data_IF_234566561678
#
_entry.id   IF_234566561678
#
_cell.length_a   1.000
_cell.length_b   1.000
_cell.length_c   1.000
_cell.angle_alpha   90.00
_cell.angle_beta   90.00
_cell.angle_gamma   90.00
#
_symmetry.space_group_name_H-M   'P 1'
#
loop_
_entity.id
_entity.type
_entity.pdbx_description
1 polymer ?
#
# COMPACT_ATOMS: atom_id res chain seq x y z
N UNK A 1 5.84 38.41 14.44
CA UNK A 1 4.92 37.95 15.38
C UNK A 1 5.43 36.41 15.78
N UNK A 2 5.58 36.93 17.39
CA UNK A 2 6.12 35.80 17.32
C UNK A 2 4.71 34.58 17.88
N UNK A 3 5.07 33.51 17.75
CA UNK A 3 4.00 32.40 17.99
C UNK A 3 3.80 32.54 19.86
N UNK A 4 2.91 31.72 20.42
CA UNK A 4 1.88 31.58 21.42
C UNK A 4 2.88 30.44 22.25
N UNK A 5 3.23 30.76 23.59
CA UNK A 5 4.24 29.57 24.24
C UNK A 5 3.08 28.48 24.41
N UNK A 6 4.17 27.64 23.20
CA UNK A 6 3.68 25.90 22.87
C UNK A 6 3.65 25.04 23.75
N UNK A 7 3.15 24.05 23.79
CA UNK A 7 2.98 22.92 25.12
C UNK A 7 3.82 21.38 24.13
N UNK A 8 5.03 21.84 23.90
CA UNK A 8 6.00 20.64 22.94
C UNK A 8 5.64 18.83 23.82
N UNK A 9 5.45 19.01 25.31
CA UNK A 9 5.20 17.55 25.52
C UNK A 9 3.77 17.23 24.79
N UNK A 10 2.69 17.86 24.70
CA UNK A 10 1.38 17.58 24.24
C UNK A 10 1.63 17.44 22.74
N UNK A 11 2.28 18.05 21.52
CA UNK A 11 2.52 17.76 20.60
C UNK A 11 3.64 16.29 20.21
N UNK A 12 4.38 16.38 21.37
CA UNK A 12 5.13 15.09 20.96
C UNK A 12 4.16 13.90 21.56
N UNK A 13 3.38 13.62 22.78
CA UNK A 13 2.86 12.96 22.76
C UNK A 13 1.32 12.67 21.93
N UNK A 14 1.02 13.15 21.15
CA UNK A 14 0.02 13.64 20.05
C UNK A 14 0.61 12.83 19.05
N UNK A 15 1.53 13.12 18.80
CA UNK A 15 2.23 12.65 17.37
C UNK A 15 2.50 10.97 17.62
N UNK A 16 3.30 10.82 18.81
CA UNK A 16 3.80 9.50 19.44
C UNK A 16 2.41 8.24 18.98
N UNK A 17 0.89 9.10 19.78
CA UNK A 17 0.11 7.97 19.59
C UNK A 17 -0.45 7.92 18.37
N UNK A 18 -0.11 8.83 17.67
CA UNK A 18 -0.49 8.47 15.79
C UNK A 18 0.20 7.58 15.15
N UNK A 19 1.36 7.56 15.78
CA UNK A 19 2.42 6.73 15.49
C UNK A 19 2.47 5.30 15.82
N UNK A 20 1.69 5.08 16.98
CA UNK A 20 1.29 3.95 17.75
C UNK A 20 0.12 3.31 17.10
N UNK A 21 -0.91 4.03 16.78
CA UNK A 21 -1.91 3.84 15.82
C UNK A 21 -1.63 3.30 14.56
N UNK A 22 -0.66 3.68 13.67
CA UNK A 22 -0.27 3.34 12.84
C UNK A 22 0.70 2.09 12.32
N UNK A 23 1.58 1.72 13.52
CA UNK A 23 1.99 0.81 13.81
C UNK A 23 1.38 -0.39 14.31
N UNK A 24 0.14 -0.61 15.04
CA UNK A 24 -0.94 -1.13 14.98
C UNK A 24 -1.46 -1.37 13.95
N UNK A 25 -1.90 -0.71 13.16
CA UNK A 25 -2.56 -1.07 11.99
C UNK A 25 -2.07 -2.20 10.80
N UNK A 26 -0.75 -1.49 10.77
CA UNK A 26 0.45 -2.08 9.88
C UNK A 26 0.63 -3.65 10.61
N UNK A 27 0.50 -4.27 12.12
CA UNK A 27 0.63 -5.12 12.75
C UNK A 27 -0.59 -5.92 12.11
N UNK A 28 -1.59 -5.46 12.45
CA UNK A 28 -3.22 -6.12 12.15
C UNK A 28 -2.93 -6.51 10.45
N UNK A 29 -2.62 -6.05 9.39
CA UNK A 29 -2.76 -5.94 8.05
C UNK A 29 -1.70 -7.11 7.95
N UNK A 30 -0.42 -7.22 8.28
CA UNK A 30 0.34 -7.98 8.41
C UNK A 30 -0.32 -9.55 8.65
N UNK A 31 -0.77 -9.43 10.09
CA UNK A 31 -0.91 -10.69 10.85
C UNK A 31 -2.48 -10.78 10.06
N UNK A 32 -3.12 -10.65 9.51
CA UNK A 32 -4.20 -10.92 8.83
C UNK A 32 -4.02 -11.77 7.41
N UNK A 33 -2.88 -10.95 6.64
CA UNK A 33 -2.48 -11.73 5.67
C UNK A 33 -1.93 -12.94 6.33
N UNK A 34 -0.89 -13.13 6.83
CA UNK A 34 -0.15 -14.21 7.28
C UNK A 34 -1.12 -15.19 7.28
N UNK A 35 -1.99 -14.99 8.32
CA UNK A 35 -2.98 -15.79 8.48
C UNK A 35 -4.03 -16.59 7.52
N UNK A 36 -4.18 -15.89 6.55
CA UNK A 36 -5.25 -15.77 5.00
C UNK A 36 -4.04 -16.55 4.32
N UNK A 37 -2.86 -16.63 4.57
CA UNK A 37 -1.93 -17.67 3.32
C UNK A 37 -1.82 -17.06 2.35
N UNK A 38 -1.54 -15.61 2.13
CA UNK A 38 -1.85 -14.49 1.24
C UNK A 38 -1.21 -13.49 1.41
N UNK A 39 0.08 -13.70 1.85
CA UNK A 39 1.31 -12.70 1.67
C UNK A 39 1.47 -12.34 -0.16
N UNK A 40 1.71 -11.05 0.00
CA UNK A 40 2.47 -10.90 -1.45
C UNK A 40 3.81 -9.84 -1.27
N UNK A 41 4.07 -9.11 -2.18
CA UNK A 41 4.91 -8.18 -2.53
C UNK A 41 4.81 -6.93 -1.60
N UNK A 42 3.68 -6.29 -1.46
CA UNK A 42 3.57 -5.40 -1.01
C UNK A 42 2.88 -5.17 0.31
N UNK A 43 3.51 -6.47 0.88
CA UNK A 43 3.43 -6.98 2.57
C UNK A 43 4.85 -6.99 3.12
N UNK A 44 5.88 -7.22 2.01
CA UNK A 44 7.38 -7.21 3.03
C UNK A 44 7.90 -5.75 2.26
N UNK A 45 7.20 -4.62 1.37
CA UNK A 45 7.15 -3.52 1.76
C UNK A 45 7.02 -2.77 2.55
N UNK A 46 6.04 -3.14 2.95
CA UNK A 46 5.09 -2.42 4.02
C UNK A 46 6.13 -2.61 5.34
N UNK A 47 6.56 -3.33 5.73
CA UNK A 47 7.63 -3.41 6.97
C UNK A 47 9.00 -2.51 6.37
N UNK A 48 9.03 -2.31 5.65
CA UNK A 48 10.27 -1.56 5.43
C UNK A 48 9.83 0.25 6.14
N UNK A 49 8.72 1.00 5.74
CA UNK A 49 8.39 2.17 6.54
C UNK A 49 7.83 1.89 7.78
N UNK A 50 7.34 0.89 8.45
CA UNK A 50 7.31 0.12 9.73
C UNK A 50 8.10 0.15 10.24
N UNK A 51 9.43 -0.24 9.96
CA UNK A 51 10.78 -0.35 10.94
C UNK A 51 11.17 0.74 11.15
N UNK A 52 11.22 2.19 9.60
CA UNK A 52 11.80 3.27 9.85
C UNK A 52 11.02 4.16 10.87
N UNK A 53 9.55 3.97 10.84
CA UNK A 53 8.95 4.87 12.19
C UNK A 53 9.23 4.56 13.31
N UNK A 54 9.83 3.20 13.48
CA UNK A 54 9.95 3.04 15.05
C UNK A 54 11.42 3.51 15.30
N UNK A 55 12.42 3.74 14.56
CA UNK A 55 13.37 4.63 14.15
C UNK A 55 13.19 6.09 14.19
N UNK A 56 12.02 6.40 13.46
CA UNK A 56 11.54 8.25 13.64
C UNK A 56 10.87 8.31 14.96
N UNK A 57 10.24 7.64 15.38
CA UNK A 57 10.12 8.04 16.24
C UNK A 57 10.53 7.70 18.07
N UNK A 58 11.98 7.16 17.91
CA UNK A 58 13.17 7.11 18.77
C UNK A 58 13.98 8.08 18.51
N UNK A 59 14.57 8.69 17.26
CA UNK A 59 15.33 9.96 17.15
C UNK A 59 14.56 11.05 17.51
N UNK A 60 13.17 10.69 17.47
CA UNK A 60 12.61 12.14 17.70
C UNK A 60 12.59 12.70 19.29
N UNK A 61 12.50 11.31 19.95
CA UNK A 61 12.14 11.41 21.36
C UNK A 61 13.93 11.75 21.93
N UNK A 62 14.65 11.08 21.41
CA UNK A 62 16.10 11.18 21.88
C UNK A 62 16.51 12.40 21.76
N UNK A 63 16.86 13.32 19.92
CA UNK A 63 16.85 14.15 19.92
C UNK A 63 16.78 15.59 20.80
N UNK A 64 15.35 15.52 21.14
CA UNK A 64 14.58 16.41 22.16
C UNK A 64 14.29 16.39 23.46
N UNK A 65 15.40 15.06 24.15
CA UNK A 65 14.61 14.76 25.32
C UNK A 65 15.03 15.63 26.27
N UNK A 66 16.21 16.35 26.44
CA UNK A 66 16.78 17.80 27.34
C UNK A 66 16.92 18.53 26.37
N UNK A 67 16.25 19.30 24.98
CA UNK A 67 16.28 20.96 24.50
C UNK A 67 15.08 21.27 24.17
N UNK A 68 14.62 22.34 23.78
CA UNK A 68 13.45 22.56 23.62
C UNK A 68 13.79 22.78 22.04
N UNK A 69 12.84 22.55 21.06
CA UNK A 69 12.38 22.19 19.76
C UNK A 69 12.84 23.87 19.32
N UNK A 70 13.86 24.74 18.93
CA UNK A 70 13.98 25.66 18.64
C UNK A 70 15.23 25.71 17.46
N UNK A 71 15.11 26.52 16.52
CA UNK A 71 16.46 27.32 15.50
C UNK A 71 17.30 27.31 16.55
N UNK A 72 16.88 28.71 17.76
CA UNK A 72 18.56 28.93 18.57
C UNK A 72 19.37 27.79 18.86
N UNK A 73 18.67 26.30 19.63
CA UNK A 73 19.18 25.19 20.13
C UNK A 73 19.89 24.25 19.01
N UNK A 74 21.23 24.39 18.63
CA UNK A 74 21.67 23.11 17.92
C UNK A 74 21.76 21.74 18.16
N UNK A 75 21.15 21.39 17.55
CA UNK A 75 21.36 19.61 17.17
C UNK A 75 22.55 18.99 18.15
N UNK A 76 21.98 17.62 18.80
CA UNK A 76 22.90 16.93 19.13
C UNK A 76 24.09 16.57 18.34
N UNK A 77 25.29 16.08 18.01
CA UNK A 77 26.27 16.03 17.01
C UNK A 77 25.70 14.22 17.13
N UNK A 78 25.98 13.77 15.93
CA UNK A 78 25.81 12.44 15.41
C UNK A 78 24.97 12.45 13.89
N UNK A 79 25.03 11.31 13.35
CA UNK A 79 24.77 11.59 12.32
C UNK A 79 23.20 11.14 12.12
N UNK A 80 22.95 10.18 13.24
CA UNK A 80 21.08 9.84 13.80
C UNK A 80 20.61 11.17 13.81
N UNK A 81 21.17 12.04 14.42
CA UNK A 81 20.18 13.05 14.74
C UNK A 81 20.34 15.07 13.89
N UNK A 82 20.88 14.07 13.02
CA UNK A 82 21.04 14.80 11.43
C UNK A 82 20.22 15.22 10.52
N UNK A 83 20.45 16.68 10.23
CA UNK A 83 18.72 16.43 9.50
C UNK A 83 18.61 15.72 8.24
N UNK A 84 20.03 15.69 7.62
CA UNK A 84 20.41 14.78 6.43
C UNK A 84 18.94 13.08 6.74
N UNK A 85 19.71 12.73 8.02
CA UNK A 85 18.67 11.30 8.79
C UNK A 85 17.44 11.57 8.88
N UNK A 86 17.11 12.36 9.27
CA UNK A 86 15.42 12.95 9.63
C UNK A 86 14.46 12.72 8.04
N UNK A 87 15.26 13.68 7.00
CA UNK A 87 14.63 13.71 5.97
C UNK A 87 14.63 12.51 5.05
N UNK A 88 16.13 11.42 5.21
CA UNK A 88 16.03 10.17 4.92
C UNK A 88 15.19 9.58 5.35
N UNK A 89 14.54 9.33 6.66
CA UNK A 89 13.27 9.04 7.28
C UNK A 89 12.28 9.22 6.69
N UNK A 90 11.93 10.35 6.81
CA UNK A 90 10.79 11.07 6.14
C UNK A 90 10.41 11.09 5.18
N UNK A 91 11.26 10.83 3.81
CA UNK A 91 10.77 10.65 2.46
C UNK A 91 11.02 8.69 2.19
N UNK A 92 11.60 8.14 2.83
CA UNK A 92 11.24 6.39 3.14
C UNK A 92 10.13 6.37 3.37
N UNK A 93 9.68 6.51 4.78
CA UNK A 93 8.50 6.36 5.19
C UNK A 93 6.99 6.61 4.06
N UNK A 94 6.91 7.66 3.69
CA UNK A 94 6.45 8.37 2.49
C UNK A 94 6.12 7.50 1.60
N UNK A 95 7.58 7.57 0.86
CA UNK A 95 7.49 6.27 -0.50
C UNK A 95 7.10 5.16 -0.70
N UNK A 96 8.07 4.82 0.62
CA UNK A 96 7.42 2.84 0.10
C UNK A 96 5.91 3.15 0.86
N UNK A 97 5.37 3.87 1.76
CA UNK A 97 4.00 3.68 2.25
C UNK A 97 3.00 3.91 0.53
N UNK A 98 3.43 4.94 -0.06
CA UNK A 98 2.72 5.14 -1.75
C UNK A 98 3.09 3.68 -2.47
N UNK A 99 4.13 3.16 -2.71
CA UNK A 99 4.52 1.54 -2.93
C UNK A 99 3.64 0.87 -2.45
N UNK A 100 3.90 0.35 -1.17
CA UNK A 100 3.03 -0.64 -0.66
C UNK A 100 1.64 -0.07 -1.05
N UNK A 101 1.10 0.88 -0.97
CA UNK A 101 -0.51 1.70 -1.50
C UNK A 101 -0.73 1.12 -2.87
N UNK A 102 0.07 1.67 -3.82
CA UNK A 102 0.28 0.68 -5.41
C UNK A 102 0.26 -0.61 -5.62
N UNK A 103 0.67 -1.01 -4.53
CA UNK A 103 1.19 -2.68 -4.53
C UNK A 103 0.04 -3.43 -4.42
N UNK A 104 -0.98 -2.49 -3.61
CA UNK A 104 -1.84 -3.41 -2.47
C UNK A 104 -3.46 -3.05 -3.62
N UNK A 105 -3.59 -1.93 -4.66
CA UNK A 105 -4.40 -1.67 -5.66
C UNK A 105 -3.66 -2.80 -6.66
N UNK A 106 -2.89 -3.16 -6.85
CA UNK A 106 -2.32 -3.85 -8.23
C UNK A 106 -2.63 -5.18 -8.36
N UNK A 107 -2.86 -5.82 -7.02
CA UNK A 107 -3.48 -7.06 -6.52
C UNK A 107 -4.41 -7.14 -6.58
N UNK A 108 -5.80 -6.56 -6.57
CA UNK A 108 -6.89 -6.34 -6.92
C UNK A 108 -7.13 -6.84 -8.12
N UNK A 109 -6.45 -6.50 -9.29
CA UNK A 109 -6.36 -7.00 -10.72
C UNK A 109 -5.88 -8.33 -10.91
N UNK A 110 -6.80 -9.09 -11.90
CA UNK A 110 -6.32 -10.18 -12.43
C UNK A 110 -5.01 -10.13 -12.89
N UNK A 111 -4.23 -11.18 -13.13
CA UNK A 111 -3.22 -11.76 -14.24
C UNK A 111 -3.56 -11.17 -15.16
N UNK A 112 -2.68 -10.19 -16.05
CA UNK A 112 -3.20 -10.53 -17.62
C UNK A 112 -3.73 -8.98 -17.43
N UNK A 113 -4.02 -8.42 -17.03
CA UNK A 113 -5.01 -7.19 -16.99
C UNK A 113 -4.22 -5.81 -17.18
N UNK A 114 -3.85 -5.14 -18.29
CA UNK A 114 -3.44 -4.06 -18.60
C UNK A 114 -2.87 -2.93 -17.64
N UNK A 115 -4.30 -2.98 -16.81
CA UNK A 115 -3.97 -2.17 -15.34
C UNK A 115 -3.36 -2.71 -14.47
N UNK A 116 -2.92 -4.02 -14.19
CA UNK A 116 -1.80 -4.75 -13.37
C UNK A 116 -0.32 -3.87 -13.96
N UNK A 117 -0.13 -4.03 -15.51
CA UNK A 117 1.04 -3.57 -16.11
C UNK A 117 1.40 -2.53 -15.37
N UNK A 118 0.45 -1.25 -15.59
CA UNK A 118 0.75 0.11 -15.76
C UNK A 118 0.72 0.29 -13.78
N UNK A 119 0.33 -0.30 -13.23
CA UNK A 119 0.56 0.05 -11.84
C UNK A 119 1.90 -0.49 -11.29
N UNK A 120 2.34 -1.70 -11.76
CA UNK A 120 4.09 -1.80 -11.64
C UNK A 120 4.79 -0.75 -12.49
N UNK A 121 4.35 -0.36 -13.40
CA UNK A 121 5.27 1.35 -14.15
C UNK A 121 5.17 1.71 -12.94
N UNK A 122 4.03 2.35 -12.92
CA UNK A 122 3.79 3.11 -11.53
C UNK A 122 4.66 3.12 -10.24
N UNK A 123 4.81 1.85 -9.92
CA UNK A 123 5.57 1.44 -9.03
C UNK A 123 7.22 1.71 -9.06
N UNK A 124 7.55 1.40 -10.21
CA UNK A 124 8.91 1.71 -10.21
C UNK A 124 9.14 3.59 -10.89
N UNK A 125 8.31 3.87 -11.05
CA UNK A 125 7.99 5.29 -11.16
C UNK A 125 8.35 6.54 -9.71
N UNK A 126 7.50 5.90 -9.58
CA UNK A 126 7.71 6.23 -7.31
C UNK A 126 9.06 5.76 -6.96
N UNK A 127 9.54 4.72 -7.04
CA UNK A 127 10.59 4.32 -6.31
C UNK A 127 12.02 5.34 -6.88
N UNK A 128 11.83 5.76 -8.58
CA UNK A 128 12.71 6.44 -8.96
C UNK A 128 12.29 8.19 -8.52
N UNK A 129 11.38 8.53 -8.06
CA UNK A 129 10.70 9.73 -7.85
C UNK A 129 11.68 9.96 -6.47
N UNK A 130 11.45 8.77 -5.43
CA UNK A 130 11.81 8.53 -4.09
C UNK A 130 13.26 8.50 -4.43
N UNK A 131 14.26 7.94 -5.20
CA UNK A 131 15.68 7.94 -5.19
C UNK A 131 16.12 9.55 -5.84
N UNK A 132 15.60 10.60 -6.51
CA UNK A 132 15.57 11.59 -7.26
C UNK A 132 15.47 12.60 -5.71
N UNK A 133 14.12 12.63 -5.35
CA UNK A 133 14.22 13.40 -3.87
C UNK A 133 15.13 13.24 -2.49
N UNK A 134 15.41 11.99 -2.88
CA UNK A 134 16.66 12.01 -2.10
C UNK A 134 17.90 12.15 -2.77
N UNK A 135 18.39 11.85 -3.73
CA UNK A 135 19.74 12.56 -4.19
C UNK A 135 19.14 14.21 -4.09
N UNK A 136 18.29 14.65 -4.51
CA UNK A 136 18.40 15.91 -4.04
C UNK A 136 18.17 16.59 -2.86
N UNK A 137 17.83 15.91 -1.84
CA UNK A 137 18.08 16.16 -0.61
C UNK A 137 19.42 16.08 0.05
N UNK A 138 20.44 15.23 -0.69
CA UNK A 138 21.56 14.93 -0.41
C UNK A 138 22.70 15.92 -0.74
N UNK A 139 22.20 16.31 -1.87
CA UNK A 139 23.31 17.42 -2.80
C UNK A 139 22.27 18.73 -2.69
N UNK A 140 21.45 19.02 -2.76
CA UNK A 140 20.90 20.36 -2.63
C UNK A 140 21.73 21.38 -1.74
N UNK A 141 22.27 20.81 -0.43
CA UNK A 141 22.80 22.02 0.48
C UNK A 141 24.02 20.81 0.89
N UNK A 142 25.15 21.45 0.46
CA UNK A 142 26.58 20.83 0.79
C UNK A 142 27.04 20.81 2.33
N UNK A 143 27.24 19.95 2.99
CA UNK A 143 27.58 19.76 4.57
C UNK A 143 28.63 19.33 4.53
N UNK A 144 29.62 19.63 5.41
CA UNK A 144 30.93 18.95 5.81
C UNK A 144 30.96 18.68 7.39
N UNK A 145 30.51 17.01 7.71
CA UNK A 145 30.38 15.95 6.61
C UNK A 145 29.44 15.69 5.84
N UNK A 146 28.99 15.11 4.47
CA UNK A 146 28.21 14.84 4.28
C UNK A 146 26.13 14.84 4.82
N UNK A 147 25.89 13.97 5.73
CA UNK A 147 25.04 14.10 6.16
C UNK A 147 24.67 15.80 7.52
N UNK A 148 25.74 16.39 7.77
CA UNK A 148 25.71 17.66 8.31
C UNK A 148 25.03 19.02 7.57
N UNK A 149 23.76 18.99 6.70
CA UNK A 149 23.63 20.10 5.88
C UNK A 149 23.86 21.08 6.15
N UNK A 150 24.73 22.27 5.78
CA UNK A 150 24.48 23.46 5.93
C UNK A 150 23.38 24.13 5.17
N UNK A 151 22.58 24.70 6.06
CA UNK A 151 21.41 25.47 5.19
C UNK A 151 21.62 26.16 4.75
N UNK A 152 22.53 27.65 4.83
CA UNK A 152 23.12 28.59 4.29
C UNK A 152 23.46 28.90 2.72
N UNK A 153 24.32 27.23 2.78
CA UNK A 153 25.15 27.09 1.85
C UNK A 153 23.81 26.53 0.77
N UNK A 154 22.69 26.39 0.67
CA UNK A 154 21.45 25.61 0.09
C UNK A 154 21.30 26.35 -1.50
N UNK A 155 21.28 25.35 -2.41
CA UNK A 155 20.81 25.85 -3.70
C UNK A 155 19.24 26.62 -3.43
N UNK A 156 19.18 28.12 -2.90
CA UNK A 156 17.84 28.75 -3.36
C UNK A 156 17.18 29.96 -4.20
N UNK A 157 16.34 30.19 -4.32
CA UNK A 157 15.42 30.96 -5.38
C UNK A 157 16.13 31.79 -4.81
N UNK A 158 15.86 33.44 -6.07
CA UNK A 158 16.23 34.81 -5.73
C UNK A 158 14.82 35.27 -4.69
N UNK A 159 13.76 34.75 -3.93
CA UNK A 159 13.40 34.93 -2.84
C UNK A 159 13.32 34.13 -1.51
N UNK A 160 14.74 33.54 -1.62
CA UNK A 160 15.03 33.13 -0.53
C UNK A 160 14.49 31.91 -0.48
N UNK A 161 13.45 30.63 -0.94
CA UNK A 161 13.47 29.51 -0.80
C UNK A 161 13.76 28.10 -1.19
N UNK A 162 14.59 27.17 -0.54
CA UNK A 162 14.97 26.38 -1.42
C UNK A 162 14.26 25.90 -2.38
N UNK A 163 15.17 25.44 -3.47
CA UNK A 163 14.68 24.85 -4.79
C UNK A 163 14.82 23.28 -4.50
N UNK A 164 15.13 22.76 -3.62
CA UNK A 164 15.17 21.20 -3.43
C UNK A 164 13.61 21.25 -2.78
N UNK A 165 13.76 21.56 -1.87
CA UNK A 165 12.25 21.04 -0.75
C UNK A 165 11.06 21.54 -1.94
N UNK A 166 11.23 22.99 -2.63
CA UNK A 166 10.38 23.02 -3.75
C UNK A 166 10.02 21.87 -4.68
N UNK A 167 10.51 21.47 -5.44
CA UNK A 167 10.59 20.22 -6.26
C UNK A 167 10.50 19.13 -5.39
N UNK A 168 10.20 18.65 -4.19
CA UNK A 168 10.10 17.62 -3.39
C UNK A 168 8.90 17.79 -3.16
N UNK A 169 8.34 18.83 -2.82
CA UNK A 169 6.63 18.89 -2.91
C UNK A 169 5.79 19.14 -3.79
N UNK A 170 6.40 20.09 -5.01
CA UNK A 170 5.45 19.54 -6.37
C UNK A 170 5.40 18.10 -6.83
N UNK A 171 6.76 16.97 -6.50
CA UNK A 171 6.76 15.71 -6.91
C UNK A 171 5.69 15.01 -6.14
N UNK A 172 5.67 15.43 -5.01
CA UNK A 172 5.05 15.01 -4.04
C UNK A 172 3.15 14.72 -4.18
N UNK A 173 3.27 16.47 -4.70
CA UNK A 173 1.77 16.65 -5.10
C UNK A 173 1.43 15.53 -6.21
N UNK A 174 2.19 15.63 -7.13
CA UNK A 174 2.53 15.21 -8.53
C UNK A 174 1.86 13.78 -8.40
N UNK A 175 2.64 13.15 -7.71
CA UNK A 175 2.49 11.61 -7.15
C UNK A 175 1.26 11.14 -6.29
N UNK A 176 0.33 12.29 -5.47
CA UNK A 176 -0.74 12.13 -4.94
C UNK A 176 -1.72 12.07 -5.90
N UNK A 177 -1.77 13.13 -6.69
CA UNK A 177 -2.85 13.10 -8.04
C UNK A 177 -2.84 12.56 -8.63
N UNK A 178 -1.74 11.42 -9.00
CA UNK A 178 -1.73 9.95 -10.09
C UNK A 178 -2.30 8.97 -9.22
N UNK A 179 -2.11 8.55 -7.87
CA UNK A 179 -2.60 7.67 -6.88
C UNK A 179 -4.30 7.96 -6.75
N UNK A 180 -4.65 9.35 -7.16
CA UNK A 180 -6.48 9.44 -6.79
C UNK A 180 -7.01 9.28 -8.47
N UNK A 181 -6.41 9.86 -9.42
CA UNK A 181 -6.80 9.13 -10.83
C UNK A 181 -6.94 8.11 -11.02
N UNK A 182 -5.66 7.56 -10.73
CA UNK A 182 -5.41 5.82 -11.63
C UNK A 182 -6.62 5.09 -11.30
N UNK A 183 -6.95 5.09 -9.76
CA UNK A 183 -7.99 4.13 -9.78
C UNK A 183 -9.48 5.25 -10.07
N UNK A 184 -9.45 6.56 -10.09
CA UNK A 184 -10.42 6.76 -10.34
C UNK A 184 -11.18 6.55 -11.44
N UNK A 185 -10.11 6.73 -12.90
CA UNK A 185 -10.08 6.54 -14.48
C UNK A 185 -10.71 4.97 -14.69
N UNK A 186 -9.73 4.06 -13.85
CA UNK A 186 -9.88 3.01 -13.44
C UNK A 186 -11.36 2.52 -13.14
N UNK A 187 -12.44 3.27 -12.00
CA UNK A 187 -13.40 2.88 -11.64
C UNK A 187 -14.29 3.42 -12.74
N UNK A 188 -13.92 4.41 -13.66
CA UNK A 188 -15.04 5.01 -14.28
C UNK A 188 -16.03 4.34 -15.38
N UNK A 189 -15.06 3.24 -16.03
CA UNK A 189 -15.53 2.09 -17.40
C UNK A 189 -16.58 0.98 -16.99
N UNK A 190 -16.34 0.69 -15.57
CA UNK A 190 -17.09 -0.69 -15.42
C UNK A 190 -18.22 -0.35 -14.67
N UNK A 191 -19.35 -1.10 -14.44
CA UNK A 191 -20.50 -1.15 -13.65
C UNK A 191 -20.22 -2.30 -12.36
N UNK A 192 -19.59 -1.29 -11.43
CA UNK A 192 -19.05 -2.01 -9.69
C UNK A 192 -20.04 -2.98 -9.40
N UNK A 193 -19.78 -3.71 -8.37
CA UNK A 193 -20.36 -4.73 -7.10
C UNK A 193 -19.92 -3.60 -6.08
N UNK A 194 -20.79 -3.99 -4.74
CA UNK A 194 -20.98 -2.99 -3.87
C UNK A 194 -19.20 -3.16 -3.70
N UNK A 195 -18.17 -3.89 -2.95
CA UNK A 195 -16.97 -3.85 -2.70
C UNK A 195 -15.85 -3.16 -3.78
N UNK A 196 -16.05 -3.01 -4.99
CA UNK A 196 -15.14 -2.16 -5.20
C UNK A 196 -15.32 -1.04 -5.19
N UNK A 197 -17.06 -0.16 -5.46
CA UNK A 197 -17.12 1.30 -5.25
C UNK A 197 -17.12 1.49 -3.33
N UNK A 198 -16.82 0.47 -2.82
CA UNK A 198 -16.49 1.28 -1.04
C UNK A 198 -14.60 1.13 -1.39
N UNK A 199 -13.70 0.51 -2.19
CA UNK A 199 -12.25 0.51 -2.22
C UNK A 199 -12.41 1.86 -2.81
N UNK A 200 -13.24 2.06 -4.08
CA UNK A 200 -13.05 3.67 -4.96
C UNK A 200 -12.85 4.47 -3.26
N UNK A 201 -14.28 4.54 -2.60
CA UNK A 201 -14.42 5.43 -1.78
C UNK A 201 -13.44 5.80 -0.82
N UNK A 202 -12.35 4.95 -0.24
CA UNK A 202 -11.40 4.62 0.87
C UNK A 202 -10.31 5.45 -0.21
N UNK A 203 -9.62 4.84 -1.08
CA UNK A 203 -8.97 5.41 -2.05
C UNK A 203 -8.83 7.01 -1.77
N UNK A 204 -10.19 7.33 -2.56
CA UNK A 204 -10.63 8.79 -2.71
C UNK A 204 -10.32 9.45 -1.14
N UNK A 205 -10.94 8.66 -0.05
CA UNK A 205 -10.93 9.66 0.80
C UNK A 205 -9.90 9.72 2.13
N UNK A 206 -8.75 8.83 1.16
CA UNK A 206 -7.02 8.36 1.78
C UNK A 206 -6.11 9.59 1.19
N UNK A 207 -6.58 9.42 -0.35
CA UNK A 207 -5.55 10.13 -0.64
C UNK A 207 -6.08 11.81 -0.46
N UNK A 208 -7.59 12.10 -0.62
CA UNK A 208 -7.57 13.29 0.02
C UNK A 208 -6.98 14.27 1.13
N UNK A 209 -6.82 13.21 1.81
CA UNK A 209 -5.98 13.10 3.80
C UNK A 209 -4.86 13.40 3.58
N UNK A 210 -4.29 12.88 2.42
CA UNK A 210 -2.78 13.03 1.95
C UNK A 210 -2.52 14.39 1.63
N UNK A 211 -3.38 14.71 0.70
CA UNK A 211 -2.90 15.80 -0.22
C UNK A 211 -3.42 16.79 0.86
N UNK A 212 -4.08 17.62 1.59
CA UNK A 212 -4.20 18.12 2.92
C UNK A 212 -3.22 18.36 3.84
N UNK A 213 -2.64 17.00 4.37
CA UNK A 213 -1.33 16.93 5.24
C UNK A 213 -0.56 17.18 3.77
N UNK A 214 0.05 17.43 2.99
CA UNK A 214 0.96 17.33 2.37
C UNK A 214 0.87 19.16 2.30
N UNK A 215 -0.22 19.67 1.97
CA UNK A 215 -0.80 20.88 1.69
C UNK A 215 -0.49 21.84 3.02
N UNK A 216 -1.00 21.25 4.31
CA UNK A 216 -0.66 22.06 5.35
C UNK A 216 0.76 21.74 5.79
N UNK A 217 1.58 20.90 5.49
CA UNK A 217 3.45 20.91 5.78
C UNK A 217 3.90 21.83 4.57
N UNK A 218 3.49 21.76 3.92
CA UNK A 218 4.10 22.71 2.05
C UNK A 218 3.88 24.63 3.01
N UNK A 219 2.90 24.87 3.89
CA UNK A 219 2.29 25.65 3.71
C UNK A 219 3.01 26.25 5.19
N UNK A 220 3.05 25.60 6.23
CA UNK A 220 3.89 25.19 7.57
C UNK A 220 5.55 25.78 7.26
N UNK A 221 5.70 24.78 6.11
CA UNK A 221 7.49 25.01 5.48
C UNK A 221 7.56 26.59 4.87
N UNK A 222 6.76 26.97 4.58
CA UNK A 222 6.63 28.64 3.62
C UNK A 222 6.62 29.58 4.82
N UNK A 223 5.77 29.32 5.63
CA UNK A 223 5.69 30.19 6.46
C UNK A 223 6.97 30.18 7.91
N UNK A 224 7.35 28.56 7.91
CA UNK A 224 8.52 28.54 9.04
C UNK A 224 9.77 29.44 8.59
N UNK A 225 10.45 29.75 7.08
CA UNK A 225 11.34 30.57 6.41
C UNK A 225 11.13 31.77 6.67
N UNK A 226 9.17 32.32 7.11
CA UNK A 226 8.60 33.78 7.48
C UNK A 226 8.84 34.03 9.00
N UNK A 227 8.67 33.22 9.78
CA UNK A 227 7.95 33.46 11.15
C UNK A 227 8.88 32.86 11.95
N UNK A 228 9.99 33.21 12.52
CA UNK A 228 10.85 33.27 13.66
C UNK A 228 11.66 32.32 14.23
N UNK A 229 12.18 32.29 15.13
CA UNK A 229 12.72 31.34 15.48
C UNK A 229 11.97 29.19 16.34
N UNK A 230 10.73 29.88 16.57
CA UNK A 230 9.53 29.36 17.38
C UNK A 230 8.55 28.75 16.29
N UNK A 231 9.24 28.40 15.25
CA UNK A 231 8.77 27.47 13.68
C UNK A 231 9.10 26.26 13.40
N UNK A 232 10.34 26.06 14.46
CA UNK A 232 11.16 24.75 13.99
C UNK A 232 10.12 23.35 14.56
N UNK A 233 9.74 23.87 15.72
CA UNK A 233 8.61 23.14 16.48
C UNK A 233 7.35 22.44 15.68
N UNK A 234 6.87 23.15 15.23
CA UNK A 234 5.77 23.01 14.16
C UNK A 234 6.31 22.46 12.57
N UNK A 235 7.30 22.91 11.91
CA UNK A 235 7.98 22.15 10.91
C UNK A 235 8.25 21.16 11.03
N UNK A 236 8.79 20.18 12.26
CA UNK A 236 9.37 19.25 12.48
C UNK A 236 7.69 17.80 12.92
N UNK A 237 7.34 18.51 13.80
CA UNK A 237 5.83 18.09 13.98
C UNK A 237 4.54 17.97 12.94
N UNK A 238 5.21 18.48 11.99
CA UNK A 238 4.08 18.43 10.81
C UNK A 238 4.90 17.09 10.20
N UNK A 239 5.78 17.21 9.75
CA UNK A 239 6.88 16.37 8.78
C UNK A 239 6.61 15.00 9.51
N UNK A 240 6.63 14.68 10.94
CA UNK A 240 6.48 13.32 11.75
C UNK A 240 4.69 12.84 11.02
N UNK A 241 3.47 14.24 11.75
CA UNK A 241 2.48 13.94 11.12
C UNK A 241 2.19 13.33 9.65
N UNK A 242 2.67 13.93 8.51
CA UNK A 242 2.46 13.63 7.35
C UNK A 242 3.18 12.34 6.89
N UNK A 243 4.41 11.61 7.69
CA UNK A 243 4.93 10.68 7.36
C UNK A 243 4.03 9.35 8.17
N UNK A 244 3.37 9.74 9.61
CA UNK A 244 2.83 8.49 10.14
C UNK A 244 1.50 8.84 9.15
N UNK A 245 0.89 9.81 9.12
CA UNK A 245 -0.49 9.75 8.25
C UNK A 245 -0.30 9.12 7.00
N UNK A 246 0.59 9.08 5.91
CA UNK A 246 0.96 8.21 4.88
C UNK A 246 0.46 6.78 5.35
N UNK A 247 1.39 5.98 6.47
CA UNK A 247 2.14 5.09 6.59
C UNK A 247 0.28 4.65 6.89
N UNK A 248 -0.62 5.12 8.18
CA UNK A 248 -1.46 4.67 8.48
C UNK A 248 -3.10 4.77 6.70
N UNK A 249 -2.85 5.60 6.26
CA UNK A 249 -3.56 5.72 4.86
C UNK A 249 -3.50 4.23 4.07
N UNK A 250 -1.69 4.05 3.91
CA UNK A 250 -1.37 3.08 3.31
C UNK A 250 -2.36 1.74 4.19
N UNK A 251 -2.51 1.55 5.25
CA UNK A 251 -3.09 0.38 5.82
C UNK A 251 -4.58 0.48 5.86
N UNK A 252 -5.04 2.01 5.68
CA UNK A 252 -6.64 2.04 5.87
C UNK A 252 -7.08 1.16 4.40
N UNK A 253 -6.52 1.13 3.49
CA UNK A 253 -7.27 0.09 2.31
C UNK A 253 -7.57 -1.27 2.78
N UNK A 254 -6.13 -1.53 3.07
CA UNK A 254 -6.50 -3.16 3.60
C UNK A 254 -7.57 -3.05 4.48
N UNK A 255 -7.29 -2.11 6.04
CA UNK A 255 -7.89 -2.66 7.30
C UNK A 255 -9.32 -2.36 6.56
N UNK A 256 -10.25 -1.35 6.18
CA UNK A 256 -11.50 -1.02 5.79
C UNK A 256 -11.70 -2.02 5.07
N UNK A 257 -11.04 -3.08 4.54
CA UNK A 257 -11.74 -4.10 3.19
C UNK A 257 -11.67 -5.09 4.49
N UNK A 258 -11.28 -5.19 5.50
CA UNK A 258 -11.18 -6.40 6.53
C UNK A 258 -12.69 -6.47 7.22
N UNK A 259 -12.79 -5.21 7.69
CA UNK A 259 -14.06 -4.67 8.14
C UNK A 259 -15.30 -4.72 7.27
N UNK A 260 -15.11 -4.47 6.33
CA UNK A 260 -16.84 -4.23 4.80
C UNK A 260 -16.79 -5.98 5.07
N UNK A 261 -15.73 -6.77 5.14
CA UNK A 261 -15.59 -8.75 4.63
C UNK A 261 -16.10 -8.93 5.94
N UNK A 262 -15.89 -8.37 7.17
CA UNK A 262 -16.26 -9.12 8.45
C UNK A 262 -17.89 -8.45 8.75
N UNK A 263 -18.36 -7.06 8.69
CA UNK A 263 -19.50 -6.57 8.47
C UNK A 263 -20.28 -7.62 7.61
N UNK A 264 -20.04 -7.51 6.37
CA UNK A 264 -21.26 -8.58 5.41
C UNK A 264 -21.00 -10.11 5.97
N UNK A 265 -20.02 -10.31 6.32
CA UNK A 265 -20.27 -11.93 6.45
C UNK A 265 -21.29 -11.99 7.75
N UNK A 266 -20.98 -11.30 8.83
CA UNK A 266 -21.98 -11.05 9.72
C UNK A 266 -23.75 -11.11 9.51
N UNK A 267 -23.71 -9.79 8.31
CA UNK A 267 -25.53 -9.64 7.33
C UNK A 267 -25.62 -10.90 7.24
N UNK A 268 -24.58 -11.83 6.21
CA UNK A 268 -25.12 -12.52 5.44
C UNK A 268 -25.57 -13.84 6.20
N UNK A 269 -25.36 -14.14 7.70
CA UNK A 269 -25.46 -15.11 8.58
C UNK A 269 -27.06 -14.89 8.95
N UNK A 270 -26.73 -13.14 9.11
CA UNK A 270 -28.32 -12.52 9.95
C UNK A 270 -29.49 -12.96 9.05
N UNK A 271 -29.36 -12.75 8.13
CA UNK A 271 -30.22 -12.69 6.59
C UNK A 271 -30.36 -14.30 6.60
N UNK A 272 -29.29 -15.23 6.38
CA UNK A 272 -29.47 -16.70 6.48
C UNK A 272 -30.18 -16.96 7.94
N UNK A 273 -30.43 -16.75 9.04
CA UNK A 273 -31.09 -17.34 9.70
C UNK A 273 -32.42 -17.07 9.81
N UNK A 274 -32.47 -15.82 9.57
CA UNK A 274 -34.44 -14.81 9.53
C UNK A 274 -35.04 -15.46 8.48
N UNK A 275 -34.29 -16.13 7.50
CA UNK A 275 -34.85 -17.19 6.16
C UNK A 275 -35.27 -18.32 6.71
N UNK A 276 -34.01 -19.22 7.48
CA UNK A 276 -34.91 -20.15 8.24
C UNK A 276 -35.69 -20.28 8.89
N UNK A 277 -35.84 -19.12 9.77
CA UNK A 277 -36.98 -18.73 10.97
C UNK A 277 -37.76 -18.69 9.87
N UNK A 278 -38.44 -17.91 9.19
CA UNK A 278 -39.31 -17.71 8.46
C UNK A 278 -39.77 -19.20 7.48
N UNK A 279 -39.36 -19.58 6.87
CA UNK A 279 -39.45 -21.04 6.43
C UNK A 279 -40.32 -22.17 7.85
N UNK A 280 -39.30 -22.16 8.68
CA UNK A 280 -39.87 -23.04 10.10
C UNK A 280 -41.23 -22.68 10.36
N UNK A 281 -41.81 -21.12 10.24
CA UNK A 281 -43.06 -20.46 10.57
C UNK A 281 -44.12 -20.53 9.56
N UNK A 282 -44.00 -20.91 8.36
CA UNK A 282 -45.05 -21.78 7.37
C UNK A 282 -44.67 -23.06 7.70
N UNK A 283 -43.60 -23.86 7.57
CA UNK A 283 -44.33 -25.17 8.17
C UNK A 283 -45.29 -25.49 8.94
N UNK A 284 -44.98 -24.49 10.29
CA UNK A 284 -45.92 -24.63 11.15
C UNK A 284 -47.22 -24.43 11.37
N UNK A 285 -47.50 -23.32 10.31
CA UNK A 285 -48.95 -22.65 9.95
C UNK A 285 -49.93 -23.75 9.49
N UNK A 286 -48.62 -24.60 7.92
CA UNK A 286 -49.20 -25.48 7.04
C UNK A 286 -49.68 -26.65 8.26
N UNK A 287 -48.64 -27.10 8.92
CA UNK A 287 -48.89 -28.51 10.05
C UNK A 287 -50.30 -28.43 10.77
N UNK A 288 -50.85 -27.08 11.17
CA UNK A 288 -51.38 -26.42 12.36
C UNK A 288 -53.18 -26.67 11.32
N UNK A 289 -52.93 -26.09 10.03
CA UNK A 289 -54.33 -26.00 9.26
C UNK A 289 -54.64 -27.28 9.14
N UNK A 290 -53.71 -28.50 8.97
CA UNK A 290 -53.73 -29.85 8.98
C UNK A 290 -53.99 -30.57 9.69
N UNK A 291 -54.55 -29.77 10.71
CA UNK A 291 -55.24 -30.50 12.28
C UNK A 291 -56.31 -30.38 12.70
N UNK A 292 -56.81 -29.01 11.77
CA UNK A 292 -58.50 -28.22 12.11
C UNK A 292 -59.53 -29.02 11.22
N UNK A 293 -59.67 -30.17 10.64
CA UNK A 293 -60.32 -30.59 10.30
C UNK A 293 -61.11 -31.80 10.20
N UNK A 294 -61.83 -32.47 11.20
CA UNK A 294 -62.91 -33.52 11.57
C UNK A 294 -64.17 -33.52 11.55
N UNK A 295 -64.16 -33.29 9.97
CA UNK A 295 -65.65 -33.85 9.37
C UNK A 295 -65.86 -34.46 7.85
N UNK A 296 -65.36 -35.28 7.86
CA UNK A 296 -66.57 -35.97 6.62
C UNK A 296 -66.02 -36.68 4.83
N UNK A 297 -66.34 -37.59 4.99
CA UNK A 297 -66.18 -38.27 3.82
C UNK A 297 -65.19 -39.64 3.27
N UNK A 298 -65.36 -40.89 3.65
CA UNK A 298 -64.89 -42.08 3.01
C UNK A 298 -64.38 -41.61 1.27
N UNK A 299 -62.98 -41.74 1.26
CA UNK A 299 -62.91 -42.88 -0.08
C UNK A 299 -61.28 -43.31 -0.44
N UNK A 300 -61.36 -44.38 -0.39
CA UNK A 300 -59.87 -45.18 -0.55
C UNK A 300 -59.53 -44.65 -1.82
N UNK A 301 -58.34 -44.02 -2.32
CA UNK A 301 -57.82 -44.13 -3.32
C UNK A 301 -56.10 -44.20 -3.04
N UNK A 302 -55.23 -45.58 -3.49
CA UNK A 302 -54.30 -45.52 -3.00
C UNK A 302 -53.49 -44.50 -4.31
N UNK A 303 -52.28 -43.52 -3.82
CA UNK A 303 -51.75 -42.60 -4.80
C UNK A 303 -50.43 -43.09 -4.00
N UNK A 304 -49.56 -43.68 -5.24
CA UNK A 304 -48.02 -44.52 -4.75
C UNK A 304 -47.49 -43.04 -4.95
N UNK A 305 -45.80 -43.17 -4.49
CA UNK A 305 -45.19 -41.93 -4.37
C UNK A 305 -44.86 -42.42 -5.90
N UNK A 306 -44.80 -41.10 -6.36
CA UNK A 306 -44.05 -40.97 -8.03
C UNK A 306 -42.30 -40.90 -7.57
N UNK A 307 -42.18 -41.75 -7.98
CA UNK A 307 -40.64 -41.61 -8.35
C UNK A 307 -40.14 -41.18 -9.90
N UNK A 308 -39.39 -40.33 -9.74
CA UNK A 308 -38.84 -39.61 -11.44
C UNK A 308 -37.75 -40.71 -11.60
N UNK A 309 -37.94 -41.45 -12.82
CA UNK A 309 -37.35 -42.12 -13.60
C UNK A 309 -36.58 -41.33 -14.90
N UNK A 310 -35.02 -41.19 -14.21
CA UNK A 310 -34.40 -40.88 -15.27
C UNK A 310 -33.61 -41.77 -16.05
N UNK A 311 -34.09 -42.24 -17.71
CA UNK A 311 -34.11 -42.70 -18.52
C UNK A 311 -32.59 -42.92 -18.77
N UNK A 312 -32.15 -43.96 -18.76
CA UNK A 312 -30.58 -44.48 -18.64
C UNK A 312 -30.48 -44.99 -20.54
N UNK A 313 -30.41 -43.88 -21.14
CA UNK A 313 -29.98 -44.36 -22.53
C UNK A 313 -28.94 -45.60 -22.57
N UNK A 314 -29.25 -47.05 -22.74
CA UNK A 314 -28.83 -47.95 -22.98
C UNK A 314 -29.12 -48.57 -24.41
N UNK A 315 -27.67 -48.00 -25.95
CA UNK A 315 -27.68 -48.50 -27.15
C UNK A 315 -26.80 -49.23 -26.86
N UNK A 316 -27.58 -50.98 -26.99
CA UNK A 316 -26.46 -51.92 -27.53
C UNK A 316 -27.82 -52.51 -28.57
N UNK A 317 -27.39 -52.52 -29.84
CA UNK A 317 -25.81 -52.79 -31.02
C UNK A 317 -26.21 -53.65 -32.04
N UNK A 318 -24.97 -54.08 -32.74
CA UNK A 318 -24.85 -54.72 -34.08
C UNK A 318 -25.87 -54.61 -35.22
N UNK A 319 -25.45 -54.78 -36.20
CA UNK A 319 -24.09 -55.63 -36.87
C UNK A 319 -24.35 -54.98 -38.45
N UNK A 320 -23.05 -54.77 -39.16
CA UNK A 320 -22.39 -55.89 -40.04
C UNK A 320 -21.69 -54.68 -40.82
N UNK A 321 -20.19 -54.92 -41.40
CA UNK A 321 -19.50 -56.08 -41.56
C UNK A 321 -18.13 -55.04 -42.21
N UNK A 322 -16.38 -55.97 -41.42
CA UNK A 322 -15.85 -56.75 -41.96
C UNK A 322 -14.54 -56.28 -41.95
N UNK A 323 -13.87 -57.45 -41.95
CA UNK A 323 -11.80 -57.32 -42.06
C UNK A 323 -11.41 -55.99 -41.62
N UNK A 324 -10.10 -56.44 -40.56
CA UNK A 324 -9.58 -57.96 -40.30
C UNK A 324 -7.84 -57.35 -39.55
N UNK A 325 -7.41 -58.11 -38.63
CA UNK A 325 -6.22 -58.34 -37.76
C UNK A 325 -5.61 -56.88 -37.25
N UNK A 326 -5.18 -56.86 -36.30
CA UNK A 326 -4.71 -57.58 -34.97
C UNK A 326 -2.99 -57.11 -34.81
N UNK A 327 -2.92 -56.27 -34.28
CA UNK A 327 -1.48 -56.55 -33.06
C UNK A 327 -1.43 -55.36 -32.39
N UNK A 328 -0.33 -55.52 -30.92
CA UNK A 328 -0.32 -54.35 -30.05
C UNK A 328 1.14 -54.51 -29.82
N UNK A 329 1.68 -53.92 -29.04
CA UNK A 329 1.92 -52.61 -29.14
C UNK A 329 3.36 -52.67 -28.70
N UNK A 330 4.09 -51.01 -28.95
CA UNK A 330 5.54 -51.05 -28.73
C UNK A 330 5.65 -49.24 -27.84
N UNK A 331 6.17 -50.01 -26.55
CA UNK A 331 6.50 -47.96 -25.39
C UNK A 331 7.71 -48.09 -26.45
N UNK A 332 7.96 -46.62 -25.88
CA UNK A 332 9.74 -46.15 -26.32
C UNK A 332 9.56 -44.69 -25.36
N UNK A 333 10.49 -44.77 -24.47
CA UNK A 333 10.38 -43.27 -23.58
C UNK A 333 12.04 -42.98 -24.12
N UNK A 334 12.57 -41.50 -24.46
CA UNK A 334 13.51 -40.85 -24.66
C UNK A 334 13.09 -39.40 -24.54
N UNK A 335 13.75 -38.38 -23.56
CA UNK A 335 14.76 -38.57 -22.99
C UNK A 335 15.50 -37.11 -23.06
N UNK A 336 15.38 -36.14 -22.96
CA UNK A 336 16.95 -35.20 -23.03
C UNK A 336 17.92 -34.79 -23.91
N UNK A 337 18.33 -33.63 -24.53
CA UNK A 337 19.40 -32.97 -24.17
C UNK A 337 18.94 -31.58 -25.00
N UNK A 338 19.24 -30.36 -23.93
CA UNK A 338 20.59 -29.50 -24.08
C UNK A 338 20.44 -28.89 -25.05
N UNK A 339 20.94 -27.88 -25.38
CA UNK A 339 22.25 -26.70 -25.48
C UNK A 339 22.31 -25.57 -24.93
N UNK A 340 22.90 -25.06 -24.27
CA UNK A 340 23.40 -23.69 -23.81
C UNK A 340 24.46 -23.46 -24.77
N UNK A 341 24.30 -21.51 -25.78
CA UNK A 341 25.17 -21.14 -26.28
C UNK A 341 25.96 -19.64 -25.36
N UNK A 342 26.79 -19.75 -24.60
CA UNK A 342 27.15 -18.58 -24.17
C UNK A 342 28.12 -18.16 -25.75
N UNK A 343 28.56 -16.53 -25.31
CA UNK A 343 29.39 -16.13 -26.30
C UNK A 343 29.94 -14.98 -25.78
N UNK A 344 31.21 -15.16 -25.67
CA UNK A 344 32.22 -14.16 -24.81
C UNK A 344 32.51 -13.10 -26.12
N UNK A 345 32.68 -11.94 -25.61
CA UNK A 345 33.57 -10.63 -26.20
C UNK A 345 34.57 -9.98 -25.54
N UNK A 346 36.00 -10.12 -25.38
CA UNK A 346 36.77 -9.29 -25.09
C UNK A 346 36.51 -7.92 -24.72
N UNK A 347 38.23 -7.97 -23.79
CA UNK A 347 38.28 -6.86 -23.03
C UNK A 347 39.23 -5.45 -24.21
N UNK A 348 38.82 -4.77 -24.51
CA UNK A 348 40.67 -4.11 -24.61
C UNK A 348 41.14 -2.61 -23.64
N UNK A 349 41.91 -2.90 -23.22
CA UNK A 349 42.43 -2.09 -22.33
C UNK A 349 43.28 -1.03 -23.41
N UNK A 350 43.23 0.28 -23.07
CA UNK A 350 44.23 0.77 -23.81
C UNK A 350 44.74 2.17 -22.45
N UNK A 351 46.13 1.81 -22.27
CA UNK A 351 46.93 2.23 -21.43
C UNK A 351 47.17 3.98 -22.07
N UNK A 352 47.49 4.59 -20.89
CA UNK A 352 47.61 6.24 -21.12
C UNK A 352 48.32 6.30 -19.79
N UNK A 353 49.84 6.59 -19.69
CA UNK A 353 50.68 7.35 -18.84
C UNK A 353 51.29 8.52 -19.73
N UNK A 354 52.23 8.77 -18.46
CA UNK A 354 52.69 10.12 -18.63
C UNK A 354 51.95 11.78 -18.55
N UNK A 355 52.26 12.41 -17.48
CA UNK A 355 53.38 12.92 -16.35
C UNK A 355 52.58 13.99 -15.75
N UNK A 356 53.08 14.36 -14.40
CA UNK A 356 52.52 15.20 -13.63
C UNK A 356 54.10 16.81 -13.53
N UNK A 357 53.62 17.71 -14.08
CA UNK A 357 54.12 19.21 -13.59
C UNK A 357 53.88 19.84 -12.30
N UNK A 358 55.12 19.94 -11.56
CA UNK A 358 55.19 20.76 -10.43
C UNK A 358 55.30 22.35 -11.05
N UNK A 359 54.93 23.44 -10.06
CA UNK A 359 55.33 24.56 -9.81
C UNK A 359 54.18 25.60 -9.34
N UNK A 360 54.06 25.91 -8.29
CA UNK A 360 54.63 27.30 -7.92
C UNK A 360 54.60 28.66 -7.70
N UNK A 361 54.35 29.25 -6.89
CA UNK A 361 54.00 30.82 -6.82
C UNK A 361 52.69 31.49 -7.55
N UNK A 362 52.22 32.44 -7.54
CA UNK A 362 52.60 33.31 -6.16
C UNK A 362 50.61 33.50 -5.37
#
# INVERSE_FOLDING_TARGET
MTLPHQNQLAWKISITLLHFLSLGSTVIRIGHRWRTRRAWWDDYIVVIPWCLDIIYIVTMWAKYKNHDISWDIPDPPGFIYSAWFDSFLYFSEIWFSRISMTLSVARIFLPGHSYRKWAFVFVVILFLLYLASLLIATFACRGTPWWDLDFNNCVSTPSGADVGTIVGVVVDFAADIVLVIAPLVMFWKIDFPRAQRILVLILFSSSVVTIIASMLYCTIWYAASRIGPDSRLLFEMMAQLQATLSLLVCNSLVVAMLFYRKLRGSEDIIRQRIRRWRVGEEEKATTTDGLRNPEDSDQSITTAPSYTVIPVSSTSGSSNLGSGSSQQPSFLTTGLTSDIHTSSFSESYQSQSLDPQTSSQA
#
